data_IF_678493116221
#
_entry.id   IF_678493116221
#
_cell.length_a   1.000
_cell.length_b   1.000
_cell.length_c   1.000
_cell.angle_alpha   90.00
_cell.angle_beta   90.00
_cell.angle_gamma   90.00
#
_symmetry.space_group_name_H-M   'P 1'
#
loop_
_entity.id
_entity.type
_entity.pdbx_description
1 polymer ?
#
# COMPACT_ATOMS: atom_id res chain seq x y z
N UNK A 1 75.36 44.02 -33.03
CA UNK A 1 74.20 43.17 -33.41
C UNK A 1 73.43 42.51 -32.55
N UNK A 2 72.43 42.17 -32.71
CA UNK A 2 71.44 41.33 -32.18
C UNK A 2 71.12 40.70 -30.50
N UNK A 3 70.52 41.17 -30.00
CA UNK A 3 69.29 40.62 -29.24
C UNK A 3 69.96 39.70 -28.02
N UNK A 4 68.45 39.31 -27.23
CA UNK A 4 67.46 38.78 -26.81
C UNK A 4 67.00 39.47 -25.22
N UNK A 5 65.85 39.78 -25.05
CA UNK A 5 65.22 40.15 -23.36
C UNK A 5 65.19 38.91 -23.29
N UNK A 6 65.28 38.93 -21.50
CA UNK A 6 64.00 38.29 -20.87
C UNK A 6 63.77 38.87 -19.53
N UNK A 7 62.54 38.96 -19.58
CA UNK A 7 61.09 39.32 -18.63
C UNK A 7 61.76 38.78 -17.38
N UNK A 8 62.00 38.83 -16.08
CA UNK A 8 61.76 38.89 -14.65
C UNK A 8 60.57 37.93 -14.37
N UNK A 9 60.45 36.96 -13.52
CA UNK A 9 59.19 36.01 -13.20
C UNK A 9 58.50 37.00 -12.29
N UNK A 10 57.45 36.98 -12.29
CA UNK A 10 56.54 37.23 -11.38
C UNK A 10 55.46 35.96 -10.96
N UNK A 11 55.71 35.24 -10.41
CA UNK A 11 54.28 34.02 -10.13
C UNK A 11 54.36 34.33 -8.48
N UNK A 12 52.65 34.60 -8.61
CA UNK A 12 52.21 34.69 -7.27
C UNK A 12 52.01 33.27 -6.93
N UNK A 13 52.47 32.71 -5.57
CA UNK A 13 51.85 31.40 -4.74
C UNK A 13 50.45 31.87 -4.71
N UNK A 14 49.64 31.47 -5.13
CA UNK A 14 48.42 30.99 -4.41
C UNK A 14 48.00 29.67 -3.57
N UNK A 15 48.54 29.37 -2.24
CA UNK A 15 48.34 28.18 -1.42
C UNK A 15 47.01 27.90 -1.75
N UNK A 16 46.25 26.77 -2.72
CA UNK A 16 45.25 25.98 -3.24
C UNK A 16 45.17 25.06 -1.93
N UNK A 17 44.62 24.95 -0.85
CA UNK A 17 44.33 24.16 0.27
C UNK A 17 43.94 22.67 -0.48
N UNK A 18 44.69 21.46 -0.46
CA UNK A 18 43.90 20.59 -0.72
C UNK A 18 42.47 20.15 0.15
N UNK A 19 41.27 20.52 -0.37
CA UNK A 19 40.26 20.30 0.33
C UNK A 19 39.61 19.10 -0.46
N UNK A 20 39.47 17.87 0.60
CA UNK A 20 38.23 16.96 0.77
C UNK A 20 38.94 15.64 -0.05
N UNK A 21 39.22 14.50 0.93
CA UNK A 21 39.52 13.21 0.59
C UNK A 21 38.16 12.42 0.02
N UNK A 22 38.62 12.64 -1.36
CA UNK A 22 37.54 11.82 -2.25
C UNK A 22 37.46 10.35 -1.94
N UNK A 23 36.42 9.29 -1.42
CA UNK A 23 36.25 8.48 -1.51
C UNK A 23 35.96 7.87 -2.86
N UNK A 24 37.24 6.70 -3.66
CA UNK A 24 37.54 6.14 -4.17
C UNK A 24 36.02 5.64 -5.85
N UNK A 25 34.71 6.04 -4.95
CA UNK A 25 33.82 5.32 -5.58
C UNK A 25 32.66 6.44 -5.23
N UNK A 26 32.50 7.79 -5.31
CA UNK A 26 31.88 8.23 -5.08
C UNK A 26 30.85 8.76 -6.91
N UNK A 27 29.76 8.65 -7.00
CA UNK A 27 29.34 8.59 -8.27
C UNK A 27 29.45 10.25 -8.54
N UNK A 28 29.92 11.12 -9.91
CA UNK A 28 29.81 12.67 -10.09
C UNK A 28 28.40 13.31 -9.56
N UNK A 29 27.47 12.62 -9.83
CA UNK A 29 26.18 13.29 -10.12
C UNK A 29 25.90 13.17 -8.34
N UNK A 30 26.49 12.39 -7.48
CA UNK A 30 26.24 12.23 -5.99
C UNK A 30 27.06 12.91 -5.12
N UNK A 31 26.33 13.03 -3.90
CA UNK A 31 27.19 13.29 -2.56
C UNK A 31 27.05 12.58 -1.43
N UNK A 32 28.12 11.27 -1.54
CA UNK A 32 29.09 10.87 -0.52
C UNK A 32 29.39 11.37 1.01
N UNK A 33 28.89 11.60 1.91
CA UNK A 33 29.17 11.82 3.19
C UNK A 33 29.58 10.09 4.23
N UNK A 34 30.42 11.38 5.18
CA UNK A 34 30.92 10.19 5.91
C UNK A 34 30.61 9.22 6.77
N UNK A 35 28.93 9.50 7.05
CA UNK A 35 27.48 8.75 7.45
C UNK A 35 27.38 7.66 6.26
N UNK A 36 28.08 6.88 6.04
CA UNK A 36 27.17 5.71 4.68
C UNK A 36 26.17 6.36 4.37
N UNK A 37 25.54 7.08 3.91
CA UNK A 37 24.64 8.17 2.92
C UNK A 37 25.35 8.49 1.72
N UNK A 38 24.92 7.76 0.41
CA UNK A 38 24.46 8.01 -0.97
C UNK A 38 23.92 9.29 -0.81
N UNK A 39 23.94 10.27 -1.10
CA UNK A 39 22.73 11.20 -1.48
C UNK A 39 23.05 11.35 -2.85
N UNK A 40 22.13 11.30 -4.00
CA UNK A 40 21.56 11.67 -5.19
C UNK A 40 20.29 12.38 -5.53
N UNK A 41 19.92 13.12 -4.27
CA UNK A 41 18.53 13.51 -4.48
C UNK A 41 18.68 15.01 -5.29
N UNK A 42 17.81 15.63 -5.89
CA UNK A 42 18.23 16.66 -7.01
C UNK A 42 18.83 16.17 -8.11
N UNK A 43 19.63 15.49 -8.35
CA UNK A 43 21.00 14.71 -9.47
C UNK A 43 19.95 15.15 -10.74
N UNK A 44 19.14 14.88 -11.19
CA UNK A 44 18.47 14.75 -12.70
C UNK A 44 18.57 13.25 -13.08
N UNK A 45 19.15 11.98 -12.25
CA UNK A 45 18.89 11.24 -12.17
C UNK A 45 17.41 10.47 -13.19
N UNK A 46 17.74 9.91 -14.08
CA UNK A 46 16.96 9.22 -15.29
C UNK A 46 16.78 7.73 -15.01
N UNK A 47 18.22 7.25 -14.67
CA UNK A 47 18.31 6.09 -13.76
C UNK A 47 18.92 5.90 -12.47
N UNK A 48 19.19 5.00 -12.16
CA UNK A 48 20.04 4.68 -10.76
C UNK A 48 21.25 4.57 -11.16
N UNK A 49 22.98 4.55 -10.36
CA UNK A 49 23.71 4.36 -10.80
C UNK A 49 23.86 2.42 -10.59
N UNK A 50 24.55 2.00 -11.97
CA UNK A 50 24.66 0.85 -11.65
C UNK A 50 25.49 -0.29 -10.80
N UNK A 51 26.19 1.28 -10.46
CA UNK A 51 26.95 0.34 -9.43
C UNK A 51 27.67 1.03 -8.21
N UNK A 52 27.01 0.90 -6.92
CA UNK A 52 26.43 1.43 -5.58
C UNK A 52 27.29 0.53 -4.60
N UNK A 53 28.73 0.96 -3.87
CA UNK A 53 29.55 0.20 -3.41
C UNK A 53 28.32 -0.10 -1.47
N UNK A 54 28.43 -1.51 -1.33
CA UNK A 54 27.54 -2.31 -0.28
C UNK A 54 28.17 -1.53 0.85
N UNK A 55 29.24 -0.39 1.53
CA UNK A 55 29.30 0.46 2.10
C UNK A 55 28.41 1.29 2.77
N UNK A 56 27.79 1.46 1.60
CA UNK A 56 26.36 2.60 1.92
C UNK A 56 25.18 1.79 2.62
N UNK A 57 24.91 2.55 4.08
CA UNK A 57 23.70 2.22 4.50
C UNK A 57 22.28 2.70 4.10
N UNK A 58 22.24 3.49 3.32
CA UNK A 58 21.28 4.73 3.22
C UNK A 58 21.75 5.24 1.96
N UNK A 59 20.77 5.32 1.14
CA UNK A 59 20.86 5.74 -0.33
C UNK A 59 19.21 6.52 -0.57
N UNK A 60 19.68 7.87 -0.90
CA UNK A 60 18.62 8.94 -1.51
C UNK A 60 18.70 9.39 -3.28
N UNK A 61 17.82 8.87 -3.39
CA UNK A 61 17.95 8.98 -4.89
C UNK A 61 16.10 9.87 -5.36
N UNK A 62 15.65 10.52 -4.25
CA UNK A 62 14.71 11.29 -4.03
C UNK A 62 14.48 12.57 -5.03
N UNK A 63 13.82 13.07 -5.78
CA UNK A 63 13.19 13.98 -6.75
C UNK A 63 14.49 14.22 -8.03
N UNK A 64 14.02 13.39 -8.55
CA UNK A 64 14.45 12.30 -10.11
C UNK A 64 13.65 12.63 -10.64
N UNK A 65 13.74 11.74 -11.72
CA UNK A 65 13.43 11.64 -12.85
C UNK A 65 13.27 10.28 -13.23
N UNK A 66 13.16 9.22 -12.18
CA UNK A 66 13.67 8.04 -12.27
C UNK A 66 12.10 7.39 -12.67
N UNK A 67 12.20 6.12 -13.39
CA UNK A 67 10.66 5.34 -14.19
C UNK A 67 10.87 4.13 -13.60
N UNK A 68 12.62 3.58 -13.09
CA UNK A 68 12.20 2.02 -12.44
C UNK A 68 13.56 2.10 -11.86
N UNK A 69 13.88 1.16 -10.87
CA UNK A 69 15.04 0.96 -10.05
C UNK A 69 15.19 -0.78 -10.12
N UNK A 70 16.42 -1.08 -11.29
CA UNK A 70 16.80 -2.13 -11.24
C UNK A 70 18.36 -2.31 -10.77
N UNK A 71 18.57 -2.57 -9.35
CA UNK A 71 20.10 -2.49 -8.90
C UNK A 71 20.86 -4.08 -9.85
N UNK A 72 21.88 -4.14 -10.70
CA UNK A 72 22.40 -4.86 -11.04
C UNK A 72 23.48 -6.03 -9.92
N UNK A 73 23.14 -5.65 -9.25
CA UNK A 73 24.27 -6.66 -7.77
C UNK A 73 23.17 -6.26 -6.43
N UNK A 74 22.75 -7.29 -5.88
CA UNK A 74 22.03 -7.19 -4.25
C UNK A 74 22.67 -6.41 -3.57
N UNK A 75 22.25 -5.36 -2.53
CA UNK A 75 23.12 -4.73 -1.59
C UNK A 75 22.59 -5.45 -0.62
N UNK A 76 23.30 -5.92 0.51
CA UNK A 76 23.18 -6.56 1.29
C UNK A 76 23.22 -5.49 2.75
N UNK A 77 23.77 -4.64 3.21
CA UNK A 77 24.03 -3.68 4.09
C UNK A 77 23.01 -2.48 3.73
N UNK A 78 22.03 -2.06 3.03
CA UNK A 78 20.86 -1.06 2.42
C UNK A 78 19.93 -1.13 3.62
N UNK A 79 19.34 0.21 4.40
CA UNK A 79 18.76 -0.16 5.40
C UNK A 79 17.16 0.94 5.13
N UNK A 80 17.99 2.28 4.44
CA UNK A 80 17.10 2.94 4.12
C UNK A 80 17.40 3.27 2.59
N UNK A 81 16.12 3.29 1.90
CA UNK A 81 16.01 3.92 0.56
C UNK A 81 14.96 4.99 0.10
N UNK A 82 15.46 5.81 -0.12
CA UNK A 82 14.74 7.10 -0.34
C UNK A 82 14.19 7.35 -1.89
N UNK A 83 13.20 7.00 -2.63
CA UNK A 83 12.60 6.84 -4.02
C UNK A 83 11.63 8.13 -3.86
N UNK A 84 11.03 8.83 -3.27
CA UNK A 84 9.72 9.51 -3.19
C UNK A 84 10.58 10.68 -4.29
N UNK A 85 9.08 11.34 -5.13
CA UNK A 85 8.98 12.35 -6.08
C UNK A 85 9.89 12.08 -7.11
N UNK A 86 9.29 11.06 -7.96
CA UNK A 86 9.82 10.39 -9.12
C UNK A 86 9.13 9.97 -10.01
N UNK A 87 9.30 9.42 -11.03
CA UNK A 87 7.90 8.60 -11.97
C UNK A 87 7.72 7.47 -12.44
N UNK A 88 8.42 6.75 -10.95
CA UNK A 88 8.30 4.65 -10.81
C UNK A 88 7.08 4.59 -10.99
N UNK A 89 6.46 4.05 -11.68
CA UNK A 89 5.26 3.35 -12.11
C UNK A 89 5.23 1.32 -11.42
N UNK A 90 6.32 0.93 -11.55
CA UNK A 90 6.44 -0.31 -10.97
C UNK A 90 7.92 -0.28 -10.18
N UNK A 91 7.79 -1.04 -8.76
CA UNK A 91 9.07 -1.56 -8.54
C UNK A 91 9.23 -2.88 -8.18
N UNK A 92 10.02 -3.55 -8.63
CA UNK A 92 10.55 -4.96 -7.63
C UNK A 92 11.46 -4.97 -6.51
N UNK A 93 11.62 -5.67 -5.72
CA UNK A 93 12.47 -6.34 -4.85
C UNK A 93 13.15 -7.39 -5.52
N UNK A 94 12.62 -8.04 -6.43
CA UNK A 94 12.74 -9.56 -6.25
C UNK A 94 14.38 -9.42 -7.45
N UNK A 95 15.57 -9.41 -7.42
CA UNK A 95 16.36 -10.22 -8.45
C UNK A 95 16.05 -11.47 -9.04
N UNK A 96 15.73 -11.47 -10.97
CA UNK A 96 15.42 -12.46 -11.51
C UNK A 96 16.47 -13.55 -11.25
N UNK A 97 16.65 -14.59 -11.38
CA UNK A 97 17.45 -15.43 -11.72
C UNK A 97 16.82 -16.59 -12.59
N UNK A 98 17.63 -17.04 -13.68
CA UNK A 98 17.98 -17.68 -15.13
C UNK A 98 16.26 -18.72 -14.64
N UNK A 99 15.66 -19.18 -15.44
CA UNK A 99 13.91 -20.08 -15.18
C UNK A 99 14.20 -21.20 -15.52
N UNK A 100 15.71 -22.09 -15.03
CA UNK A 100 15.88 -23.15 -15.40
C UNK A 100 15.47 -24.41 -13.93
N UNK A 101 15.02 -24.25 -13.09
CA UNK A 101 14.59 -24.67 -12.01
C UNK A 101 13.30 -24.72 -11.13
N UNK A 102 12.25 -24.35 -11.93
CA UNK A 102 10.65 -23.69 -11.26
C UNK A 102 10.05 -25.08 -11.53
N UNK A 103 10.11 -25.77 -9.82
CA UNK A 103 8.83 -26.85 -10.15
C UNK A 103 7.55 -25.75 -9.47
N UNK A 104 6.53 -25.75 -9.76
CA UNK A 104 5.42 -25.15 -9.51
C UNK A 104 5.00 -25.65 -8.49
N UNK A 105 5.26 -25.07 -6.99
CA UNK A 105 4.24 -25.64 -6.08
C UNK A 105 3.03 -25.29 -5.78
N UNK A 106 1.96 -26.45 -5.44
CA UNK A 106 1.22 -26.47 -5.10
C UNK A 106 0.22 -25.26 -4.20
N UNK A 107 1.03 -24.35 -3.49
CA UNK A 107 0.72 -23.44 -1.97
C UNK A 107 1.09 -22.61 -2.73
N UNK A 108 0.54 -21.45 -2.90
CA UNK A 108 0.84 -20.19 -3.36
C UNK A 108 2.01 -19.29 -2.56
N UNK A 109 3.51 -19.85 -2.56
CA UNK A 109 4.25 -19.28 -1.95
C UNK A 109 5.52 -18.99 -3.29
N UNK A 110 5.60 -18.13 -3.52
CA UNK A 110 6.92 -17.96 -4.53
C UNK A 110 7.99 -17.86 -4.57
N UNK A 111 8.11 -19.39 -4.42
CA UNK A 111 9.85 -19.85 -4.19
C UNK A 111 10.53 -19.85 -5.72
N UNK A 112 11.00 -18.42 -5.59
CA UNK A 112 11.81 -18.05 -6.44
C UNK A 112 12.26 -16.57 -6.88
N UNK A 113 12.08 -15.70 -5.79
CA UNK A 113 12.36 -14.06 -5.52
C UNK A 113 13.42 -14.39 -4.35
N UNK A 114 14.39 -13.80 -4.69
CA UNK A 114 15.47 -13.30 -4.09
C UNK A 114 15.80 -11.34 -3.74
N UNK A 115 15.78 -10.91 -2.66
CA UNK A 115 15.79 -9.72 -2.05
C UNK A 115 16.78 -9.13 -3.17
N UNK A 116 17.05 -7.96 -3.57
CA UNK A 116 18.07 -7.14 -4.37
C UNK A 116 18.26 -6.31 -2.86
N UNK A 117 17.48 -6.13 -1.75
CA UNK A 117 18.20 -5.83 -0.50
C UNK A 117 17.57 -6.17 0.84
N UNK A 118 17.67 -7.29 0.98
CA UNK A 118 17.04 -8.11 1.96
C UNK A 118 17.35 -7.84 3.00
N UNK A 119 17.63 -6.72 3.83
CA UNK A 119 17.64 -5.84 5.25
C UNK A 119 17.15 -4.77 5.12
N UNK A 120 15.95 -4.59 3.89
CA UNK A 120 15.60 -3.28 3.78
C UNK A 120 14.48 -2.92 4.91
N UNK A 121 15.38 -1.82 6.03
CA UNK A 121 14.20 -0.68 7.14
C UNK A 121 13.14 -0.08 6.26
N UNK A 122 13.69 0.96 5.74
CA UNK A 122 12.72 2.06 5.25
C UNK A 122 12.55 2.03 3.41
N UNK A 123 11.70 2.03 3.56
CA UNK A 123 11.49 2.24 1.84
C UNK A 123 10.32 3.66 1.54
N UNK A 124 10.72 4.40 1.08
CA UNK A 124 9.81 5.99 0.75
C UNK A 124 9.84 6.09 -0.89
N UNK A 125 8.45 5.47 -1.23
CA UNK A 125 8.19 6.22 -2.41
C UNK A 125 6.94 6.61 -2.80
N UNK A 126 6.73 7.78 -2.32
CA UNK A 126 6.07 8.98 -1.98
C UNK A 126 6.21 9.33 -3.70
N UNK A 127 5.17 10.49 -4.13
CA UNK A 127 4.71 11.11 -5.04
C UNK A 127 5.22 10.37 -5.93
N UNK A 128 4.68 9.42 -6.49
CA UNK A 128 5.43 8.69 -7.74
C UNK A 128 4.12 8.14 -8.65
N UNK A 129 4.17 6.83 -9.61
CA UNK A 129 2.84 6.82 -10.33
C UNK A 129 2.40 5.40 -9.94
N UNK A 130 2.92 4.65 -9.13
CA UNK A 130 2.82 3.18 -8.66
C UNK A 130 1.26 2.99 -8.50
N UNK A 131 0.79 2.36 -9.05
CA UNK A 131 -0.73 1.55 -9.57
C UNK A 131 -1.20 0.19 -8.58
N UNK A 132 0.07 -0.31 -7.78
CA UNK A 132 0.29 -1.28 -7.02
C UNK A 132 1.40 -1.36 -5.63
N UNK A 133 1.64 -2.18 -5.02
CA UNK A 133 2.17 -1.98 -3.85
C UNK A 133 3.70 -2.68 -4.83
N UNK A 134 4.78 -2.48 -4.30
CA UNK A 134 6.47 -3.23 -4.96
C UNK A 134 6.24 -4.95 -4.60
N UNK A 135 6.63 -5.23 -6.00
CA UNK A 135 6.59 -6.73 -5.99
C UNK A 135 7.71 -7.14 -5.20
N UNK A 136 7.52 -8.32 -4.40
CA UNK A 136 8.36 -9.13 -3.56
C UNK A 136 8.53 -8.37 -2.27
N UNK A 137 7.72 -7.77 -1.86
CA UNK A 137 7.70 -6.92 -0.52
C UNK A 137 7.90 -8.34 0.56
N UNK A 138 6.77 -9.44 0.39
CA UNK A 138 7.62 -10.39 1.50
C UNK A 138 8.98 -11.47 1.27
N UNK A 139 9.52 -10.43 0.52
CA UNK A 139 11.34 -11.12 0.60
C UNK A 139 12.01 -10.16 1.22
N UNK A 140 11.53 -8.93 1.79
CA UNK A 140 12.47 -7.56 2.91
C UNK A 140 11.75 -7.70 4.07
N UNK A 141 11.64 -8.77 5.00
CA UNK A 141 10.52 -9.24 6.37
C UNK A 141 11.04 -8.23 7.08
N UNK A 142 12.36 -7.50 7.15
CA UNK A 142 13.15 -6.77 7.91
C UNK A 142 12.22 -5.39 8.12
N UNK A 143 11.39 -4.94 7.10
CA UNK A 143 10.55 -3.69 7.04
C UNK A 143 10.02 -3.01 8.00
N UNK A 144 10.20 -1.89 8.22
CA UNK A 144 9.76 -1.39 9.58
C UNK A 144 8.71 -0.37 8.78
N UNK A 145 9.22 0.50 8.03
CA UNK A 145 8.64 1.69 7.73
C UNK A 145 7.92 2.13 5.82
N UNK A 146 7.10 2.07 5.75
CA UNK A 146 6.81 2.38 4.08
C UNK A 146 6.22 3.22 3.66
N UNK A 147 6.33 4.26 3.08
CA UNK A 147 5.72 5.15 2.33
C UNK A 147 5.43 5.23 1.28
N UNK A 148 4.04 5.47 0.95
CA UNK A 148 3.53 4.80 -0.35
C UNK A 148 1.86 6.43 -0.56
N UNK A 149 2.51 7.05 -0.02
CA UNK A 149 1.74 8.43 -0.15
C UNK A 149 1.72 8.81 -1.40
N UNK A 150 0.81 9.66 -1.88
CA UNK A 150 0.42 10.19 -3.04
C UNK A 150 1.00 9.35 -4.31
N UNK A 151 0.79 8.11 -4.40
CA UNK A 151 0.21 7.33 -5.76
C UNK A 151 -0.74 7.24 -6.20
N UNK A 152 -0.79 6.10 -6.98
CA UNK A 152 -2.51 5.58 -7.48
C UNK A 152 -2.74 4.41 -7.49
N UNK A 153 -2.04 3.71 -6.20
CA UNK A 153 -2.50 2.51 -5.56
C UNK A 153 -4.22 2.46 -5.62
N UNK A 154 -5.21 1.41 -6.49
CA UNK A 154 -6.56 1.10 -6.09
C UNK A 154 -6.48 -0.35 -5.50
N UNK A 155 -6.10 -1.42 -5.54
CA UNK A 155 -6.26 -2.54 -4.81
C UNK A 155 -4.84 -3.02 -4.58
N UNK A 156 -5.23 -3.65 -3.14
CA UNK A 156 -4.01 -4.39 -2.47
C UNK A 156 -4.52 -5.72 -2.56
N UNK A 157 -3.86 -6.98 -2.52
CA UNK A 157 -4.22 -8.06 -2.55
C UNK A 157 -4.42 -8.78 -1.10
N UNK A 158 -5.03 -9.50 -1.20
CA UNK A 158 -4.42 -10.08 0.59
C UNK A 158 -3.12 -11.23 0.58
N UNK A 159 -2.27 -10.94 1.27
CA UNK A 159 -1.20 -12.39 1.44
C UNK A 159 -0.60 -10.94 0.88
N UNK A 160 -0.15 -9.91 0.23
CA UNK A 160 0.70 -9.33 0.00
C UNK A 160 1.65 -8.71 1.14
N UNK A 161 1.30 -8.06 2.06
CA UNK A 161 1.87 -7.66 3.06
C UNK A 161 1.52 -8.91 4.56
N UNK A 162 1.85 -10.09 4.14
CA UNK A 162 1.89 -11.18 5.18
C UNK A 162 2.87 -11.39 6.09
N UNK A 163 3.79 -11.23 5.05
CA UNK A 163 5.29 -11.28 5.73
C UNK A 163 6.35 -10.73 6.39
N UNK A 164 5.25 -9.32 6.29
CA UNK A 164 5.50 -8.04 7.21
C UNK A 164 5.96 -7.54 8.26
N UNK A 165 5.97 -8.90 9.52
CA UNK A 165 5.75 -9.18 10.64
C UNK A 165 6.30 -7.90 11.60
N UNK A 166 7.44 -7.19 11.05
CA UNK A 166 7.79 -6.14 11.60
C UNK A 166 7.50 -4.56 11.41
N UNK A 167 6.71 -4.71 10.05
CA UNK A 167 6.03 -3.30 9.80
C UNK A 167 5.62 -2.63 10.97
N UNK A 168 5.94 -1.36 11.56
CA UNK A 168 5.34 -0.38 12.31
C UNK A 168 5.19 0.72 11.68
N UNK A 169 5.20 1.03 10.28
CA UNK A 169 4.40 2.26 9.97
C UNK A 169 4.31 1.86 8.15
N UNK A 170 2.30 2.34 7.85
CA UNK A 170 2.39 1.72 6.57
C UNK A 170 1.26 3.36 6.10
N UNK A 171 2.04 4.03 5.62
CA UNK A 171 1.22 5.19 4.77
C UNK A 171 0.74 4.97 3.58
N UNK A 172 -0.35 4.87 3.20
CA UNK A 172 -0.98 5.13 2.10
C UNK A 172 -2.27 5.99 1.39
N UNK A 173 -2.01 7.13 1.74
CA UNK A 173 -2.91 8.22 2.07
C UNK A 173 -2.95 8.93 0.58
N UNK A 174 -3.51 9.35 0.36
CA UNK A 174 -3.33 10.23 -0.96
C UNK A 174 -3.62 8.83 -2.55
N UNK A 175 -4.40 7.71 -2.26
CA UNK A 175 -4.50 7.29 -3.39
C UNK A 175 -5.50 6.67 -3.39
N UNK A 176 -5.89 5.82 -4.58
CA UNK A 176 -6.87 4.91 -5.10
C UNK A 176 -7.80 3.71 -4.34
N UNK A 177 -7.39 3.14 -3.25
CA UNK A 177 -7.95 2.54 -2.80
C UNK A 177 -9.52 2.46 -2.90
N UNK A 178 -10.11 1.37 -3.25
CA UNK A 178 -11.88 1.55 -3.14
C UNK A 178 -12.03 0.43 -1.97
N UNK A 179 -11.36 -0.89 -1.85
CA UNK A 179 -12.34 -1.85 -1.03
C UNK A 179 -10.25 -2.19 -0.17
N UNK A 180 -10.99 -3.00 1.25
CA UNK A 180 -9.73 -3.71 1.75
C UNK A 180 -10.54 -4.69 2.11
N UNK A 181 -9.86 -6.41 1.97
CA UNK A 181 -10.33 -7.41 2.91
C UNK A 181 -10.17 -7.57 4.05
N UNK A 182 -11.19 -8.21 4.90
CA UNK A 182 -11.25 -7.93 6.28
C UNK A 182 -10.16 -8.48 7.17
N UNK A 183 -9.33 -9.43 6.37
CA UNK A 183 -8.18 -9.83 7.06
C UNK A 183 -6.94 -8.85 6.16
N UNK A 184 -6.76 -8.13 5.90
CA UNK A 184 -5.56 -7.46 5.40
C UNK A 184 -4.22 -7.20 5.79
N UNK A 185 -5.10 -7.05 7.07
CA UNK A 185 -3.63 -6.46 8.37
C UNK A 185 -3.68 -7.71 9.37
N UNK A 186 -4.17 -8.47 8.83
CA UNK A 186 -3.98 -9.69 10.33
C UNK A 186 -2.80 -9.93 10.66
N UNK A 187 -1.55 -9.94 9.80
CA UNK A 187 -0.45 -10.62 10.13
C UNK A 187 0.28 -9.06 10.50
N UNK A 188 0.40 -8.27 10.65
CA UNK A 188 1.36 -6.85 10.83
C UNK A 188 0.81 -6.76 12.35
N UNK A 189 1.48 -7.77 13.11
CA UNK A 189 1.67 -7.47 14.53
C UNK A 189 2.23 -6.20 15.16
N UNK A 190 3.31 -5.94 14.51
CA UNK A 190 3.87 -4.72 15.10
C UNK A 190 3.55 -3.27 14.72
N UNK A 191 2.56 -3.37 13.77
CA UNK A 191 1.77 -2.24 13.43
C UNK A 191 1.29 -1.21 14.56
N UNK A 192 2.03 0.09 13.90
CA UNK A 192 1.60 1.46 15.31
C UNK A 192 1.32 2.60 14.18
N UNK A 193 1.38 2.59 13.14
CA UNK A 193 0.61 3.46 12.26
C UNK A 193 0.19 2.85 11.06
N UNK A 194 -1.31 3.08 11.12
CA UNK A 194 -1.63 3.01 9.19
C UNK A 194 -2.57 4.02 8.70
N UNK A 195 -1.67 4.68 7.94
CA UNK A 195 -2.49 5.87 7.33
C UNK A 195 -2.97 5.58 5.85
N UNK A 196 -4.90 5.66 6.00
CA UNK A 196 -5.11 5.03 4.73
C UNK A 196 -6.43 6.27 4.72
N UNK A 197 -5.73 7.95 4.87
CA UNK A 197 -6.47 9.16 4.89
C UNK A 197 -6.86 9.19 2.97
N UNK A 198 -7.64 9.57 2.64
CA UNK A 198 -7.74 10.18 1.09
C UNK A 198 -7.51 9.64 0.09
N UNK A 199 -8.74 8.38 0.59
CA UNK A 199 -8.84 7.11 -0.51
C UNK A 199 -9.78 7.23 -0.76
N UNK A 200 -10.46 5.84 -1.27
CA UNK A 200 -11.71 5.84 -2.05
C UNK A 200 -12.64 5.07 -1.34
N UNK A 201 -12.26 4.45 0.03
CA UNK A 201 -13.20 3.17 0.90
C UNK A 201 -14.35 4.00 1.27
N UNK A 202 -15.27 2.77 0.65
CA UNK A 202 -16.60 2.97 1.08
C UNK A 202 -17.21 2.20 2.16
N UNK A 203 -16.87 1.40 3.16
CA UNK A 203 -17.12 0.44 4.34
C UNK A 203 -15.71 0.24 5.03
N UNK A 204 -15.66 0.04 6.24
CA UNK A 204 -14.42 -0.31 6.76
C UNK A 204 -14.54 -1.73 7.95
N UNK A 205 -14.15 -2.34 7.69
CA UNK A 205 -14.92 -4.16 8.21
C UNK A 205 -14.63 -4.13 9.86
N UNK A 206 -15.78 -4.69 10.73
CA UNK A 206 -15.94 -4.59 11.50
C UNK A 206 -14.34 -5.58 12.28
N UNK A 207 -13.92 -6.70 11.79
CA UNK A 207 -12.58 -7.88 11.80
C UNK A 207 -11.27 -6.82 11.60
N UNK A 208 -11.27 -6.36 10.80
CA UNK A 208 -10.15 -4.90 10.90
C UNK A 208 -10.14 -4.04 11.65
N UNK A 209 -11.30 -3.11 12.43
CA UNK A 209 -11.05 -2.66 13.39
C UNK A 209 -10.64 -3.14 14.42
N UNK A 210 -11.09 -4.67 15.01
CA UNK A 210 -10.72 -5.33 16.24
C UNK A 210 -9.49 -5.46 15.94
N UNK A 211 -9.19 -5.89 14.97
CA UNK A 211 -7.23 -6.04 14.79
C UNK A 211 -6.54 -5.16 14.91
N UNK A 212 -6.82 -4.07 13.96
CA UNK A 212 -5.82 -3.18 14.62
C UNK A 212 -6.13 -2.43 15.58
N UNK A 213 -7.37 -1.81 16.27
CA UNK A 213 -7.52 -1.34 17.75
C UNK A 213 -6.63 -2.81 19.15
N UNK A 214 -6.77 -4.36 18.68
CA UNK A 214 -5.84 -4.84 19.36
C UNK A 214 -4.54 -4.72 19.98
N UNK A 215 -3.95 -4.27 18.15
CA UNK A 215 -2.18 -3.84 18.49
C UNK A 215 -2.22 -2.35 19.03
N UNK A 216 -3.23 -1.83 19.22
CA UNK A 216 -3.16 -0.28 19.43
C UNK A 216 -2.68 0.60 18.24
N UNK A 217 -2.91 -0.15 17.07
CA UNK A 217 -2.86 0.87 16.21
C UNK A 217 -3.62 2.70 15.76
N UNK A 218 -2.43 3.20 15.48
CA UNK A 218 -3.33 4.48 15.40
C UNK A 218 -3.56 4.26 13.62
N UNK A 219 -4.87 5.17 13.59
CA UNK A 219 -5.46 4.18 12.09
C UNK A 219 -6.13 5.65 11.85
N UNK A 220 -5.31 6.45 10.26
CA UNK A 220 -6.12 7.57 10.09
C UNK A 220 -7.12 6.89 8.37
N UNK A 221 -8.44 7.68 9.13
CA UNK A 221 -9.62 7.07 8.05
C UNK A 221 -10.17 8.08 7.47
N UNK A 222 -9.96 9.21 7.77
CA UNK A 222 -10.69 10.40 7.53
C UNK A 222 -10.85 10.65 5.52
N UNK A 223 -11.84 11.87 5.18
CA UNK A 223 -11.08 12.03 3.49
C UNK A 223 -11.79 10.66 2.62
N UNK A 224 -11.68 9.57 3.32
CA UNK A 224 -12.49 8.24 2.70
C UNK A 224 -14.35 8.71 2.22
N UNK A 225 -14.72 8.07 1.37
CA UNK A 225 -16.04 7.83 0.66
C UNK A 225 -16.81 6.72 1.60
N UNK A 226 -16.98 7.01 3.19
CA UNK A 226 -17.42 6.10 4.05
C UNK A 226 -19.14 5.99 3.77
N UNK A 227 -19.71 5.08 3.43
CA UNK A 227 -20.84 4.43 3.31
C UNK A 227 -21.77 4.22 4.50
N UNK A 228 -22.51 5.23 5.29
CA UNK A 228 -23.17 5.17 6.17
C UNK A 228 -24.52 4.69 6.34
N UNK A 229 -24.68 3.36 6.45
CA UNK A 229 -25.75 2.24 6.09
C UNK A 229 -25.73 1.21 6.80
N UNK A 230 -27.07 1.05 6.90
CA UNK A 230 -27.30 -0.44 7.81
C UNK A 230 -25.86 -1.16 8.29
N UNK A 231 -25.33 -1.65 6.82
CA UNK A 231 -24.24 -2.75 6.89
C UNK A 231 -23.12 -2.04 8.29
N UNK A 232 -22.64 -0.83 8.38
CA UNK A 232 -22.01 0.04 9.34
C UNK A 232 -22.37 -0.13 10.87
N UNK A 233 -23.32 -0.97 11.21
CA UNK A 233 -24.30 -0.41 12.28
C UNK A 233 -23.44 -1.35 13.63
N UNK A 234 -22.52 -2.50 12.74
CA UNK A 234 -22.05 -3.20 13.77
C UNK A 234 -20.22 -2.93 14.17
N UNK A 235 -20.31 -2.04 13.33
CA UNK A 235 -18.51 -1.27 13.81
C UNK A 235 -19.36 -0.59 14.76
N UNK A 236 -20.13 0.52 14.38
CA UNK A 236 -20.69 1.89 14.55
C UNK A 236 -21.04 1.60 16.50
N UNK A 237 -21.84 0.44 16.99
CA UNK A 237 -21.75 0.03 18.00
C UNK A 237 -20.59 -0.14 18.64
N UNK A 238 -19.56 -0.92 17.87
CA UNK A 238 -18.32 -1.12 18.58
C UNK A 238 -17.48 0.05 18.74
N UNK A 239 -17.33 0.74 18.26
CA UNK A 239 -16.46 1.85 18.19
C UNK A 239 -16.82 3.08 19.15
N UNK A 240 -18.63 2.95 19.20
CA UNK A 240 -19.61 3.82 20.43
C UNK A 240 -18.94 3.24 21.78
N UNK A 241 -19.09 1.91 22.06
CA UNK A 241 -18.58 1.02 23.41
C UNK A 241 -16.90 1.14 23.18
N UNK A 242 -16.06 1.47 22.71
CA UNK A 242 -14.98 1.54 22.87
C UNK A 242 -14.50 3.00 23.46
N UNK A 243 -15.28 4.46 22.69
CA UNK A 243 -14.98 5.29 23.12
C UNK A 243 -15.60 5.40 24.55
N UNK A 244 -16.98 4.94 25.09
CA UNK A 244 -17.58 5.32 26.16
C UNK A 244 -16.52 4.71 27.35
N UNK A 245 -15.54 3.50 26.84
CA UNK A 245 -14.21 2.91 27.82
C UNK A 245 -12.75 4.09 27.82
N UNK A 246 -12.85 4.88 27.40
CA UNK A 246 -11.86 6.32 27.12
C UNK A 246 -10.75 5.86 26.57
N UNK A 247 -11.10 4.71 24.74
CA UNK A 247 -9.95 4.25 24.12
C UNK A 247 -10.44 5.49 22.51
N UNK A 248 -8.98 5.47 22.30
CA UNK A 248 -8.67 6.13 21.06
C UNK A 248 -9.65 5.48 20.24
N UNK A 249 -10.59 6.42 19.23
CA UNK A 249 -11.34 5.59 18.00
C UNK A 249 -11.08 6.50 16.78
N UNK A 250 -10.43 5.95 15.73
CA UNK A 250 -10.76 6.76 14.36
C UNK A 250 -11.38 6.90 13.77
N UNK A 251 -11.70 8.56 13.35
CA UNK A 251 -11.82 9.90 12.72
C UNK A 251 -12.69 9.54 11.60
N UNK A 252 -13.86 9.08 11.67
CA UNK A 252 -14.58 8.91 10.37
C UNK A 252 -15.86 9.44 9.82
N UNK A 253 -16.08 10.31 9.25
CA UNK A 253 -17.09 10.97 7.91
C UNK A 253 -17.81 10.70 6.94
N UNK A 254 -19.13 10.62 7.25
CA UNK A 254 -20.15 9.83 6.10
C UNK A 254 -19.98 10.84 4.45
N UNK A 255 -19.64 9.60 4.08
CA UNK A 255 -20.03 10.51 2.61
C UNK A 255 -21.23 10.21 1.98
N UNK A 256 -21.67 8.76 1.92
CA UNK A 256 -23.23 8.65 1.66
C UNK A 256 -23.93 8.14 3.11
N UNK A 257 -25.34 7.63 2.67
CA UNK A 257 -25.99 9.03 1.56
C UNK A 257 -25.62 9.99 1.82
N UNK A 258 -26.33 10.54 1.00
CA UNK A 258 -26.24 12.20 0.85
C UNK A 258 -27.10 13.16 2.17
N UNK A 259 -27.90 12.75 2.60
CA UNK A 259 -28.75 13.09 4.04
C UNK A 259 -27.35 13.08 5.00
N UNK A 260 -26.67 12.22 4.98
CA UNK A 260 -25.56 12.26 6.05
C UNK A 260 -24.04 12.90 5.68
N UNK A 261 -24.27 12.86 4.61
CA UNK A 261 -22.62 13.77 4.37
C UNK A 261 -22.01 14.65 5.11
N UNK A 262 -20.94 14.62 5.45
CA UNK A 262 -20.23 15.36 6.42
C UNK A 262 -20.61 14.94 7.92
N UNK A 263 -21.33 14.16 8.58
CA UNK A 263 -21.72 13.97 9.46
C UNK A 263 -20.70 12.61 10.07
N UNK A 264 -20.49 13.20 11.54
CA UNK A 264 -19.39 12.23 12.24
C UNK A 264 -20.39 10.71 12.31
N UNK A 265 -19.32 9.99 11.96
CA UNK A 265 -19.64 8.06 12.34
C UNK A 265 -20.12 8.12 13.43
N UNK A 266 -19.58 8.35 14.92
CA UNK A 266 -19.91 8.32 16.15
C UNK A 266 -20.76 9.08 16.80
N UNK A 267 -21.67 10.08 15.75
CA UNK A 267 -22.45 11.17 16.05
C UNK A 267 -23.96 10.41 16.15
N UNK A 268 -23.64 9.57 15.05
CA UNK A 268 -24.79 8.71 14.21
C UNK A 268 -25.45 7.94 15.31
N UNK A 269 -26.81 7.79 15.56
CA UNK A 269 -27.49 6.49 16.46
C UNK A 269 -28.21 5.18 14.97
N UNK A 270 -28.11 4.01 15.80
CA UNK A 270 -28.20 3.09 14.63
C UNK A 270 -29.46 2.89 13.76
N UNK A 271 -30.26 4.33 14.54
CA UNK A 271 -31.60 4.27 13.55
C UNK A 271 -31.64 5.22 12.40
N UNK A 272 -30.47 6.40 12.23
CA UNK A 272 -29.92 6.75 11.58
C UNK A 272 -29.08 5.93 10.15
N UNK A 273 -28.45 4.79 10.18
CA UNK A 273 -28.17 4.14 9.73
C UNK A 273 -29.21 3.04 9.05
N UNK A 274 -29.57 3.44 7.84
CA UNK A 274 -31.05 2.45 7.16
C UNK A 274 -30.12 2.19 6.21
N UNK A 275 -30.80 0.99 5.50
CA UNK A 275 -30.92 0.52 4.31
C UNK A 275 -32.07 0.65 3.45
N UNK A 276 -32.10 1.35 1.85
CA UNK A 276 -33.46 0.85 1.74
C UNK A 276 -34.09 -0.03 1.34
N UNK A 277 -35.19 -0.47 1.48
CA UNK A 277 -35.90 -1.96 1.42
C UNK A 277 -35.79 -1.39 0.11
N UNK A 278 -35.93 -3.12 -0.55
CA UNK A 278 -35.68 -3.73 -1.49
C UNK A 278 -36.58 -2.94 -2.90
N UNK A 279 -38.21 -2.51 -2.45
CA UNK A 279 -38.92 -1.97 -3.51
C UNK A 279 -38.67 -0.92 -4.20
N UNK A 280 -37.49 0.62 -3.57
CA UNK A 280 -38.01 1.38 -4.70
C UNK A 280 -36.03 2.00 -4.96
N UNK A 281 -35.31 0.77 -5.09
CA UNK A 281 -33.84 1.50 -5.41
C UNK A 281 -33.49 0.83 -6.67
N UNK A 282 -32.79 1.96 -7.43
CA UNK A 282 -32.46 1.56 -9.21
C UNK A 282 -31.18 1.56 -8.86
N UNK A 283 -30.66 1.35 -8.09
CA UNK A 283 -28.70 1.47 -7.81
C UNK A 283 -28.87 0.92 -6.78
N UNK A 284 -29.19 -0.73 -6.56
CA UNK A 284 -28.43 -2.04 -5.77
C UNK A 284 -27.41 -2.41 -6.55
N UNK A 285 -26.62 -2.34 -7.43
CA UNK A 285 -25.80 -2.83 -8.02
C UNK A 285 -24.26 -1.98 -8.09
N UNK A 286 -23.23 -3.06 -7.47
CA UNK A 286 -22.11 -2.48 -6.82
C UNK A 286 -21.00 -3.24 -7.72
N UNK A 287 -20.28 -2.18 -8.44
CA UNK A 287 -19.55 -2.33 -9.80
C UNK A 287 -17.95 -2.81 -8.95
N UNK A 288 -17.62 -4.13 -8.58
CA UNK A 288 -16.50 -4.35 -8.22
C UNK A 288 -15.15 -4.84 -9.75
N UNK A 289 -14.13 -4.19 -9.72
CA UNK A 289 -13.71 -4.40 -10.92
C UNK A 289 -12.23 -5.24 -10.18
N UNK A 290 -11.68 -7.01 -10.99
CA UNK A 290 -11.26 -7.17 -10.25
C UNK A 290 -9.92 -7.99 -11.33
N UNK A 291 -8.63 -8.64 -11.23
CA UNK A 291 -7.81 -8.68 -11.81
C UNK A 291 -8.25 -10.51 -12.62
N UNK A 292 -7.47 -10.87 -13.05
CA UNK A 292 -7.85 -12.14 -13.11
C UNK A 292 -6.69 -12.95 -12.46
N UNK A 293 -6.43 -14.26 -11.96
CA UNK A 293 -5.88 -14.36 -10.85
C UNK A 293 -5.97 -14.33 -9.34
N UNK A 294 -6.79 -12.71 -9.33
CA UNK A 294 -6.89 -12.41 -7.95
C UNK A 294 -7.79 -12.89 -7.02
N UNK A 295 -8.33 -12.60 -5.84
CA UNK A 295 -9.10 -12.96 -4.95
C UNK A 295 -9.58 -11.81 -4.10
N UNK A 296 -11.74 -12.30 -3.91
CA UNK A 296 -12.27 -11.18 -3.81
C UNK A 296 -13.04 -11.44 -2.81
N UNK A 297 -13.44 -10.82 -1.79
CA UNK A 297 -14.69 -10.88 -0.77
C UNK A 297 -15.67 -10.17 -1.18
N UNK A 298 -16.46 -10.67 -1.35
CA UNK A 298 -17.93 -9.79 -1.51
C UNK A 298 -18.71 -10.13 -0.24
N UNK A 299 -18.89 -8.49 0.70
CA UNK A 299 -19.21 -8.79 2.00
C UNK A 299 -20.63 -8.99 2.18
N UNK A 300 -21.32 -9.10 2.66
CA UNK A 300 -22.70 -9.30 3.46
C UNK A 300 -22.70 -9.09 4.71
N UNK A 301 -24.13 -8.52 5.05
CA UNK A 301 -24.23 -8.38 6.10
C UNK A 301 -24.95 -8.99 7.34
N UNK A 302 -25.81 -10.18 6.68
CA UNK A 302 -26.33 -11.01 7.64
C UNK A 302 -25.28 -12.88 7.36
N UNK A 303 -25.78 -13.29 8.16
CA UNK A 303 -25.01 -14.96 8.29
C UNK A 303 -26.44 -15.69 7.43
N UNK A 304 -27.56 -15.34 6.87
CA UNK A 304 -28.62 -15.79 6.45
C UNK A 304 -28.57 -15.05 4.78
N UNK A 305 -27.30 -15.15 4.59
CA UNK A 305 -27.41 -14.55 2.94
C UNK A 305 -26.97 -15.58 2.14
N UNK A 306 -27.48 -15.56 0.71
CA UNK A 306 -27.32 -16.46 -0.11
C UNK A 306 -26.75 -15.69 -1.29
N UNK A 307 -26.23 -16.31 -1.83
CA UNK A 307 -25.33 -15.60 -3.43
C UNK A 307 -26.03 -16.57 -4.78
N UNK A 308 -26.00 -16.15 -5.79
CA UNK A 308 -26.55 -16.69 -6.80
C UNK A 308 -25.17 -15.89 -7.76
N UNK A 309 -24.23 -17.14 -8.80
CA UNK A 309 -23.35 -16.53 -9.23
C UNK A 309 -23.57 -17.30 -11.10
N UNK A 310 -23.10 -16.18 -11.89
CA UNK A 310 -23.20 -16.63 -13.12
C UNK A 310 -22.51 -18.28 -13.44
N UNK A 311 -23.60 -18.59 -14.01
CA UNK A 311 -23.31 -20.14 -14.04
C UNK A 311 -23.32 -21.39 -13.37
N UNK A 312 -23.74 -20.96 -12.27
CA UNK A 312 -23.84 -21.77 -11.13
C UNK A 312 -25.28 -21.83 -10.04
N UNK A 313 -26.03 -23.22 -10.88
CA UNK A 313 -27.73 -23.54 -10.46
C UNK A 313 -27.71 -23.12 -9.34
N UNK A 314 -27.43 -23.84 -8.05
CA UNK A 314 -27.47 -23.45 -6.93
C UNK A 314 -26.90 -22.03 -5.61
N UNK A 315 -27.90 -21.60 -5.04
CA UNK A 315 -27.15 -20.42 -4.30
C UNK A 315 -26.11 -20.88 -3.30
N UNK A 316 -25.02 -19.95 -3.27
CA UNK A 316 -24.25 -20.68 -2.22
C UNK A 316 -24.02 -19.79 -0.96
N UNK A 317 -24.01 -20.42 0.05
CA UNK A 317 -24.19 -19.96 1.59
C UNK A 317 -22.17 -19.66 1.95
N UNK A 318 -22.49 -17.91 2.01
CA UNK A 318 -21.02 -17.82 2.65
C UNK A 318 -20.88 -18.34 3.88
N UNK A 319 -19.70 -18.43 4.40
CA UNK A 319 -18.86 -18.93 5.50
C UNK A 319 -18.06 -17.38 6.03
N UNK A 320 -18.37 -16.97 7.16
CA UNK A 320 -17.61 -15.77 7.33
C UNK A 320 -18.11 -14.10 6.99
N UNK A 321 -19.51 -14.06 6.48
CA UNK A 321 -20.02 -12.90 6.68
C UNK A 321 -19.64 -11.89 5.21
N UNK A 322 -19.18 -12.73 4.18
CA UNK A 322 -19.02 -12.73 2.50
C UNK A 322 -19.30 -13.94 1.96
N UNK A 323 -18.90 -13.90 0.68
CA UNK A 323 -18.71 -14.85 -0.66
C UNK A 323 -17.00 -14.19 -0.77
N UNK A 324 -16.44 -15.27 -0.43
CA UNK A 324 -14.64 -15.00 -0.81
C UNK A 324 -15.28 -16.23 -2.02
N UNK A 325 -14.18 -15.16 -3.09
CA UNK A 325 -13.55 -16.22 -5.04
C UNK A 325 -12.55 -16.12 -4.92
N UNK A 326 -11.93 -17.21 -4.83
CA UNK A 326 -10.21 -17.53 -4.99
C UNK A 326 -9.87 -17.89 -6.62
N UNK A 327 -8.87 -17.32 -7.22
CA UNK A 327 -8.55 -17.59 -8.43
C UNK A 327 -10.04 -16.54 -9.57
N UNK A 328 -10.20 -15.64 -9.66
CA UNK A 328 -10.72 -15.06 -10.24
C UNK A 328 -10.43 -15.05 -11.73
N UNK A 329 -11.61 -15.35 -12.79
CA UNK A 329 -11.65 -15.90 -13.92
C UNK A 329 -12.28 -15.27 -14.68
N UNK A 330 -12.32 -15.25 -16.39
CA UNK A 330 -13.46 -14.67 -17.60
C UNK A 330 -14.72 -15.50 -16.41
N UNK A 331 -14.84 -16.44 -16.61
CA UNK A 331 -16.29 -17.05 -15.76
C UNK A 331 -17.10 -16.83 -14.42
N UNK A 332 -15.75 -15.78 -13.97
CA UNK A 332 -16.61 -14.87 -12.69
C UNK A 332 -16.81 -13.69 -13.13
N UNK A 333 -17.12 -13.32 -14.36
CA UNK A 333 -17.63 -12.30 -14.91
C UNK A 333 -18.95 -12.18 -15.12
N UNK A 334 -19.54 -10.79 -14.54
CA UNK A 334 -21.16 -10.97 -14.68
C UNK A 334 -22.02 -10.61 -13.40
N UNK A 335 -23.34 -10.63 -13.74
CA UNK A 335 -23.87 -10.05 -12.32
C UNK A 335 -24.02 -11.46 -11.17
N UNK A 336 -23.36 -11.04 -9.81
CA UNK A 336 -23.66 -11.82 -9.03
C UNK A 336 -24.61 -11.07 -8.01
N UNK A 337 -25.95 -11.82 -7.28
CA UNK A 337 -26.88 -11.41 -7.13
C UNK A 337 -27.02 -12.17 -5.09
N UNK A 338 -26.86 -11.28 -4.42
CA UNK A 338 -26.98 -11.82 -3.28
C UNK A 338 -28.13 -11.31 -2.33
N UNK A 339 -28.75 -12.73 -1.74
CA UNK A 339 -29.89 -12.48 -0.92
C UNK A 339 -30.12 -12.82 0.57
N UNK A 340 -30.77 -11.63 1.24
CA UNK A 340 -30.78 -11.48 2.52
C UNK A 340 -31.92 -12.27 3.24
N UNK A 341 -32.41 -13.33 3.69
CA UNK A 341 -33.36 -13.16 4.23
C UNK A 341 -34.13 -13.11 5.25
N UNK A 342 -34.52 -12.06 5.77
CA UNK A 342 -34.71 -11.39 6.90
C UNK A 342 -36.34 -11.92 7.71
N UNK A 343 -36.42 -12.03 8.32
CA UNK A 343 -37.94 -12.60 9.49
C UNK A 343 -39.02 -11.58 8.67
N UNK A 344 -38.72 -10.67 8.48
CA UNK A 344 -40.03 -9.29 7.58
C UNK A 344 -39.85 -9.49 6.02
N UNK A 345 -39.26 -10.44 5.64
CA UNK A 345 -39.11 -10.43 3.82
C UNK A 345 -37.52 -10.47 3.69
N UNK A 346 -37.71 -10.96 2.36
CA UNK A 346 -36.07 -10.81 1.41
C UNK A 346 -35.58 -9.84 1.03
N UNK A 347 -34.60 -9.25 1.42
CA UNK A 347 -33.31 -8.24 0.32
C UNK A 347 -33.10 -8.84 -0.48
N UNK A 348 -32.52 -8.42 -1.89
CA UNK A 348 -31.92 -8.47 -2.86
C UNK A 348 -30.76 -7.57 -3.45
N UNK A 349 -29.80 -7.74 -3.12
CA UNK A 349 -28.49 -6.80 -3.08
C UNK A 349 -28.14 -7.13 -5.31
N UNK A 350 -27.59 -6.35 -5.46
CA UNK A 350 -26.94 -7.07 -6.76
C UNK A 350 -25.49 -6.50 -6.67
N UNK A 351 -24.34 -7.41 -6.79
CA UNK A 351 -22.94 -7.20 -7.00
C UNK A 351 -22.35 -7.57 -8.30
#
# INVERSE_FOLDING_TARGET
>A
MAAVRAALLAAALLFALPGSSSSPFCPESCSCQRASLLNCSLSGLISVPQLIPDSFSELDFSHNSLSSVKPRQPHQNLRKLWLGNNTISRLSLCVERNVKTWHRSRNGSRRGCQAWAPNLQKLSLERNQLERLPEGLGVVPSLRVLWLAFNKISVLQLGELRDLQQLEELHLQHNLITHLHPQMFQDLIQLRVLDLRFNLLTVFHPLMYLTLRNIGANVGLHGNRWRCDCNMRSLRRRMAYDNSRGLEVWKMMCASPSKLLGTDFLQLKEEDLQCLSPENSVDLHQDVTVYSGSQILLSCSSQDSMWWMPGVPAPVRPKDGGLLITDISEKNTGLQQHVTVTGNGAATQLQ
#
